data_IF_754050305115
#
_entry.id   IF_754050305115
#
_cell.length_a   1.000
_cell.length_b   1.000
_cell.length_c   1.000
_cell.angle_alpha   90.00
_cell.angle_beta   90.00
_cell.angle_gamma   90.00
#
_symmetry.space_group_name_H-M   'P 1'
#
loop_
_entity.id
_entity.type
_entity.pdbx_description
1 polymer ?
#
# COMPACT_ATOMS: atom_id res chain seq x y z
N UNK A 1 6.60 0.67 42.56
CA UNK A 1 8.01 0.32 41.16
C UNK A 1 7.08 -0.41 40.26
N UNK A 2 6.80 0.02 39.21
CA UNK A 2 6.32 -0.25 37.78
C UNK A 2 7.75 -0.55 36.86
N UNK A 3 7.48 -2.02 37.01
CA UNK A 3 8.70 -3.00 35.70
C UNK A 3 7.77 -2.24 34.69
N UNK A 4 8.36 -1.97 33.46
CA UNK A 4 7.88 -1.77 31.57
C UNK A 4 8.77 -3.29 31.19
N UNK A 5 7.95 -4.37 31.65
CA UNK A 5 8.49 -5.78 31.68
C UNK A 5 7.40 -6.48 30.06
N UNK A 6 7.15 -5.57 29.18
CA UNK A 6 6.70 -5.94 28.25
C UNK A 6 7.13 -5.43 26.90
N UNK A 7 8.75 -5.54 26.22
CA UNK A 7 9.15 -4.95 25.20
C UNK A 7 9.40 -6.60 24.75
N UNK A 8 10.23 -7.46 25.48
CA UNK A 8 10.93 -8.63 25.53
C UNK A 8 9.88 -10.11 24.31
N UNK A 9 8.55 -9.52 24.19
CA UNK A 9 7.82 -10.52 22.97
C UNK A 9 7.42 -10.28 21.25
N UNK A 10 8.74 -9.40 20.77
CA UNK A 10 8.51 -9.33 19.58
C UNK A 10 10.29 -10.11 18.91
N UNK A 11 10.54 -10.82 19.97
CA UNK A 11 11.48 -11.92 19.13
C UNK A 11 10.98 -13.05 18.09
N UNK A 12 9.44 -12.84 17.72
CA UNK A 12 8.87 -13.90 16.94
C UNK A 12 9.70 -13.59 15.97
N UNK A 13 10.54 -14.60 15.14
CA UNK A 13 11.02 -14.49 13.88
C UNK A 13 11.16 -13.39 13.29
N UNK A 14 12.49 -12.56 13.46
CA UNK A 14 12.88 -11.44 12.40
C UNK A 14 12.62 -11.54 10.53
N UNK A 15 12.12 -11.20 10.37
CA UNK A 15 11.60 -11.24 8.68
C UNK A 15 11.81 -9.99 7.67
N UNK A 16 11.75 -9.68 6.91
CA UNK A 16 11.64 -8.89 6.23
C UNK A 16 10.96 -8.05 6.53
N UNK A 17 9.79 -8.31 6.17
CA UNK A 17 8.29 -7.29 6.28
C UNK A 17 8.21 -6.79 8.45
N UNK A 18 8.44 -7.65 9.18
CA UNK A 18 8.42 -7.09 10.54
C UNK A 18 9.57 -5.90 10.37
N UNK A 19 10.86 -6.35 10.22
CA UNK A 19 11.64 -5.43 10.33
C UNK A 19 11.59 -3.83 9.52
N UNK A 20 10.68 -4.31 8.30
CA UNK A 20 10.13 -3.22 7.74
C UNK A 20 9.27 -2.15 7.77
N UNK A 21 8.51 -3.02 8.66
CA UNK A 21 7.07 -2.15 9.81
C UNK A 21 7.75 -1.57 10.97
N UNK A 22 9.08 -1.64 11.68
CA UNK A 22 9.58 -1.22 12.73
C UNK A 22 10.23 0.03 11.54
N UNK A 23 11.34 -0.19 10.79
CA UNK A 23 11.76 0.86 10.15
C UNK A 23 10.66 1.89 10.01
N UNK A 24 9.94 1.67 9.11
CA UNK A 24 8.34 2.57 8.90
C UNK A 24 7.91 3.67 10.10
N UNK A 25 7.92 2.84 10.99
CA UNK A 25 7.54 3.24 12.43
C UNK A 25 8.39 3.94 12.86
N UNK A 26 9.34 3.52 12.96
CA UNK A 26 10.75 4.53 13.75
C UNK A 26 10.94 5.81 12.69
N UNK A 27 10.86 5.74 11.22
CA UNK A 27 10.63 6.60 10.28
C UNK A 27 9.77 7.94 10.41
N UNK A 28 8.72 7.53 10.53
CA UNK A 28 7.21 7.76 11.00
C UNK A 28 7.72 9.24 12.16
N UNK A 29 7.77 8.37 13.52
CA UNK A 29 8.45 9.01 14.76
C UNK A 29 9.76 10.35 14.43
N UNK A 30 10.51 9.84 13.71
CA UNK A 30 11.68 10.72 13.09
C UNK A 30 11.15 11.79 12.30
N UNK A 31 10.14 11.91 11.80
CA UNK A 31 9.41 12.98 11.35
C UNK A 31 8.25 13.67 11.98
N UNK A 32 8.20 13.19 13.53
CA UNK A 32 6.55 13.46 13.97
C UNK A 32 7.80 15.40 14.50
N UNK A 33 7.12 16.18 14.55
CA UNK A 33 7.35 17.38 14.94
C UNK A 33 7.54 17.74 16.17
N UNK A 34 7.15 16.75 17.03
CA UNK A 34 7.26 16.21 18.66
C UNK A 34 8.20 15.90 19.20
N UNK A 35 9.26 15.55 17.80
CA UNK A 35 10.47 14.78 18.57
C UNK A 35 11.87 16.26 17.62
N UNK A 36 11.20 17.17 17.39
CA UNK A 36 12.09 18.14 16.77
C UNK A 36 12.66 19.20 17.57
N UNK A 37 11.83 19.47 18.86
CA UNK A 37 12.40 19.99 20.45
C UNK A 37 13.24 19.53 20.80
N UNK A 38 14.03 20.67 20.84
CA UNK A 38 15.48 20.32 21.87
C UNK A 38 15.44 19.23 23.17
N UNK A 39 14.66 19.33 23.89
CA UNK A 39 13.83 18.70 25.08
C UNK A 39 14.18 17.43 24.48
N UNK A 40 13.82 16.56 22.88
CA UNK A 40 13.47 15.83 22.74
C UNK A 40 15.14 14.83 22.05
N UNK A 41 15.96 15.87 21.63
CA UNK A 41 17.39 15.15 21.71
C UNK A 41 17.76 14.35 21.40
N UNK A 42 17.34 13.62 22.84
CA UNK A 42 18.37 12.67 23.52
C UNK A 42 17.33 11.55 22.90
N UNK A 43 15.87 11.73 22.93
CA UNK A 43 15.27 10.16 22.03
C UNK A 43 15.71 10.13 20.45
N UNK A 44 15.28 11.53 20.16
CA UNK A 44 15.80 11.78 18.49
C UNK A 44 17.21 10.86 18.01
N UNK A 45 17.99 10.79 19.15
CA UNK A 45 19.59 10.19 19.00
C UNK A 45 19.32 8.81 18.99
N UNK A 46 18.80 7.96 19.96
CA UNK A 46 18.04 6.68 20.45
C UNK A 46 17.37 5.82 19.33
N UNK A 47 16.35 6.95 18.33
CA UNK A 47 15.49 6.35 17.52
C UNK A 47 16.60 6.44 16.42
N UNK A 48 17.78 7.20 16.09
CA UNK A 48 18.67 7.45 15.03
C UNK A 48 19.61 6.12 15.03
N UNK A 49 19.81 5.85 16.46
CA UNK A 49 20.56 4.64 16.53
C UNK A 49 20.21 3.38 16.60
N UNK A 50 18.74 3.07 17.04
CA UNK A 50 17.97 1.86 16.79
C UNK A 50 17.74 1.69 15.00
N UNK A 51 17.75 3.14 14.30
CA UNK A 51 17.23 2.79 12.88
C UNK A 51 18.08 2.48 12.11
N UNK A 52 19.44 2.67 12.58
CA UNK A 52 20.91 2.31 11.97
C UNK A 52 21.15 0.45 12.58
N UNK A 53 20.88 0.45 13.72
CA UNK A 53 20.74 -1.08 14.00
C UNK A 53 19.56 -2.11 12.89
N UNK A 54 18.60 -1.42 12.86
CA UNK A 54 17.41 -2.78 11.73
C UNK A 54 17.90 -2.22 10.47
N UNK A 55 18.79 -1.33 10.09
CA UNK A 55 19.41 -1.16 8.51
C UNK A 55 20.40 -2.38 8.69
N UNK A 56 21.31 -2.63 9.72
CA UNK A 56 22.10 -3.62 9.80
C UNK A 56 21.52 -4.94 9.84
N UNK A 57 20.28 -5.40 10.56
CA UNK A 57 20.03 -6.45 10.58
C UNK A 57 19.23 -6.33 9.13
N UNK A 58 18.91 -6.03 8.75
CA UNK A 58 18.13 -6.00 6.95
C UNK A 58 19.40 -6.62 6.12
N UNK A 59 20.62 -6.14 6.35
CA UNK A 59 21.97 -6.47 5.48
C UNK A 59 22.13 -7.97 5.84
N UNK A 60 22.15 -8.40 7.15
CA UNK A 60 22.83 -9.83 7.81
C UNK A 60 21.30 -10.78 7.48
N UNK A 61 19.86 -10.54 7.38
CA UNK A 61 19.08 -11.59 6.94
C UNK A 61 18.73 -11.61 5.62
N UNK A 62 18.99 -12.97 5.02
CA UNK A 62 18.81 -13.64 3.86
C UNK A 62 17.17 -12.81 3.00
N UNK A 63 17.18 -12.65 1.67
CA UNK A 63 15.67 -12.70 1.01
C UNK A 63 15.29 -14.11 0.36
N UNK A 64 13.86 -14.32 1.31
CA UNK A 64 13.44 -15.81 0.36
C UNK A 64 12.60 -15.50 -0.76
N UNK A 65 12.22 -14.35 -1.16
CA UNK A 65 11.00 -14.06 -2.01
C UNK A 65 11.32 -12.89 -2.87
N UNK A 66 11.08 -12.72 -3.91
CA UNK A 66 10.76 -11.19 -4.87
C UNK A 66 10.47 -10.17 -3.93
N UNK A 67 9.06 -10.14 -3.44
CA UNK A 67 9.04 -9.14 -2.23
C UNK A 67 9.71 -8.50 -1.16
N UNK A 68 10.35 -9.79 -1.11
CA UNK A 68 11.47 -9.31 0.24
C UNK A 68 12.32 -9.00 -0.03
N UNK A 69 13.03 -9.16 -1.61
CA UNK A 69 14.34 -8.20 -2.58
C UNK A 69 13.72 -7.21 -2.48
N UNK A 70 12.81 -6.83 -3.15
CA UNK A 70 12.30 -5.45 -3.60
C UNK A 70 11.92 -4.40 -1.94
N UNK A 71 11.07 -5.04 -1.08
CA UNK A 71 11.29 -4.52 0.30
C UNK A 71 12.62 -3.82 1.03
N UNK A 72 14.04 -4.86 0.81
CA UNK A 72 15.20 -4.40 0.74
C UNK A 72 15.63 -3.29 0.03
N UNK A 73 15.06 -2.96 -1.45
CA UNK A 73 15.52 -2.54 -1.88
C UNK A 73 15.15 -1.11 -1.59
N UNK A 74 14.19 -1.07 -1.39
CA UNK A 74 12.83 0.44 -1.17
C UNK A 74 13.63 0.97 0.43
N UNK A 75 14.18 -0.05 1.25
CA UNK A 75 14.82 0.83 2.39
C UNK A 75 16.39 1.04 1.84
N UNK A 76 17.21 0.51 1.06
CA UNK A 76 18.33 0.90 0.60
C UNK A 76 18.34 2.49 -0.49
N UNK A 77 17.26 2.81 -1.51
CA UNK A 77 17.21 3.70 -1.84
C UNK A 77 16.78 4.46 -0.34
N UNK A 78 15.85 4.53 0.05
CA UNK A 78 15.05 5.57 1.36
C UNK A 78 16.84 6.01 2.15
N UNK A 79 17.76 4.98 2.24
CA UNK A 79 19.06 5.00 3.13
C UNK A 79 19.82 6.11 2.40
N UNK A 80 20.39 5.56 1.17
CA UNK A 80 20.81 6.72 0.14
C UNK A 80 20.58 7.82 0.25
N UNK A 81 18.71 8.20 -0.40
CA UNK A 81 18.22 9.61 -0.09
C UNK A 81 18.47 10.29 0.94
N UNK A 82 18.48 9.75 2.09
CA UNK A 82 18.62 10.22 3.49
C UNK A 82 20.07 10.70 3.83
N UNK A 83 20.81 9.88 3.06
CA UNK A 83 22.41 10.06 3.51
C UNK A 83 23.21 11.06 2.02
N UNK A 84 22.32 11.20 1.27
CA UNK A 84 22.62 11.98 0.00
C UNK A 84 23.59 12.97 0.02
N UNK A 85 24.82 13.21 0.19
CA UNK A 85 25.50 14.20 -0.19
C UNK A 85 25.64 14.32 -1.78
N UNK A 86 25.23 15.30 -2.22
CA UNK A 86 25.54 15.56 -3.45
C UNK A 86 26.03 15.12 -4.93
N UNK A 87 25.56 14.31 -5.38
CA UNK A 87 26.41 13.29 -6.27
C UNK A 87 25.97 11.93 -6.61
N UNK A 88 25.33 11.06 -5.13
CA UNK A 88 25.04 9.59 -5.96
C UNK A 88 23.99 9.26 -6.10
N UNK A 89 22.77 10.35 -7.15
CA UNK A 89 21.94 9.98 -7.49
C UNK A 89 21.03 8.93 -8.30
N UNK A 90 23.03 8.31 -9.36
CA UNK A 90 22.67 7.32 -10.27
C UNK A 90 22.36 6.02 -9.42
N UNK A 91 22.94 5.96 -7.59
CA UNK A 91 22.47 4.67 -7.05
C UNK A 91 21.35 4.91 -7.02
N UNK A 92 20.27 5.59 -6.91
CA UNK A 92 19.03 5.27 -6.78
C UNK A 92 18.52 4.70 -8.22
N UNK A 93 18.70 5.56 -8.75
CA UNK A 93 18.24 4.93 -10.09
C UNK A 93 18.56 3.60 -10.94
N UNK A 94 19.79 2.99 -10.28
CA UNK A 94 20.64 2.06 -10.48
C UNK A 94 19.47 0.82 -9.36
N UNK A 95 19.24 1.51 -8.12
CA UNK A 95 18.51 0.46 -7.18
C UNK A 95 16.93 0.23 -7.96
N UNK A 96 16.27 1.25 -8.90
CA UNK A 96 15.30 1.45 -9.71
C UNK A 96 15.12 0.43 -10.75
N UNK A 97 16.64 0.18 -11.37
CA UNK A 97 16.75 -0.40 -12.39
C UNK A 97 16.54 -2.00 -11.84
N UNK A 98 17.00 -2.26 -11.29
CA UNK A 98 17.56 -3.58 -10.73
C UNK A 98 16.35 -3.90 -9.89
N UNK A 99 15.18 -3.42 -9.38
CA UNK A 99 13.78 -3.86 -8.81
C UNK A 99 12.70 -3.83 -10.46
N UNK A 100 12.90 -2.97 -11.08
CA UNK A 100 12.49 -3.40 -12.52
C UNK A 100 12.93 -4.82 -13.27
N UNK A 101 13.59 -5.26 -13.21
CA UNK A 101 14.44 -6.28 -13.72
C UNK A 101 13.82 -7.58 -12.87
N UNK A 102 14.03 -7.29 -11.60
CA UNK A 102 13.38 -8.46 -11.01
C UNK A 102 11.99 -8.54 -10.60
N UNK A 103 11.15 -7.38 -10.89
CA UNK A 103 9.66 -7.40 -11.60
C UNK A 103 9.56 -8.18 -12.71
N UNK A 104 10.15 -8.27 -13.93
CA UNK A 104 10.56 -8.37 -15.06
C UNK A 104 10.66 -10.47 -15.30
N UNK A 105 11.26 -10.45 -14.51
CA UNK A 105 12.27 -11.87 -14.18
C UNK A 105 11.29 -12.63 -13.40
N UNK A 106 10.21 -12.17 -12.89
CA UNK A 106 9.40 -12.54 -11.66
C UNK A 106 8.18 -12.49 -12.33
N UNK A 107 7.55 -11.89 -13.05
CA UNK A 107 6.69 -11.99 -13.88
C UNK A 107 6.09 -13.06 -14.83
N UNK A 108 6.08 -14.60 -13.98
CA UNK A 108 5.33 -15.69 -15.24
C UNK A 108 5.46 -14.77 -16.12
N UNK A 109 5.68 -15.49 -17.89
CA UNK A 109 4.41 -15.03 -18.66
C UNK A 109 3.15 -16.06 -18.43
N UNK A 110 2.11 -15.02 -17.80
CA UNK A 110 1.25 -16.09 -18.27
C UNK A 110 1.03 -16.13 -19.29
N UNK A 111 0.76 -17.71 -19.90
CA UNK A 111 0.89 -18.49 -20.89
C UNK A 111 -0.48 -17.26 -21.75
N UNK A 112 -0.74 -16.87 -22.95
CA UNK A 112 -2.03 -15.69 -23.28
C UNK A 112 -3.52 -17.18 -22.88
N UNK A 113 -4.05 -16.29 -22.59
CA UNK A 113 -5.59 -17.32 -22.19
C UNK A 113 -6.09 -17.73 -23.22
N UNK A 114 -5.59 -18.82 -23.10
CA UNK A 114 -5.95 -19.86 -24.10
C UNK A 114 -7.48 -19.27 -24.20
N UNK A 115 -8.36 -18.46 -25.47
CA UNK A 115 -9.14 -17.70 -25.80
C UNK A 115 -10.51 -18.75 -26.10
N UNK A 116 -10.88 -18.97 -24.82
CA UNK A 116 -11.90 -20.32 -25.06
C UNK A 116 -13.38 -19.16 -25.23
N UNK A 117 -14.38 -19.52 -26.94
CA UNK A 117 -14.85 -19.02 -27.47
C UNK A 117 -15.79 -19.13 -26.55
N UNK A 118 -16.68 -18.19 -25.70
CA UNK A 118 -18.13 -18.46 -25.45
C UNK A 118 -18.92 -18.06 -26.68
N UNK A 119 -18.77 -18.93 -27.10
CA UNK A 119 -20.22 -19.02 -28.05
C UNK A 119 -21.81 -19.45 -27.45
N UNK A 120 -22.60 -18.76 -27.57
CA UNK A 120 -23.56 -18.43 -27.89
C UNK A 120 -24.35 -18.62 -27.01
N UNK A 121 -25.69 -17.32 -26.15
CA UNK A 121 -26.53 -17.46 -26.10
C UNK A 121 -27.25 -15.98 -26.56
N UNK A 122 -27.23 -15.95 -27.70
CA UNK A 122 -28.30 -14.91 -28.21
C UNK A 122 -29.39 -14.84 -27.68
N UNK A 123 -29.81 -13.67 -27.61
CA UNK A 123 -31.28 -12.40 -27.14
C UNK A 123 -32.18 -12.59 -28.56
N UNK A 124 -33.18 -13.30 -28.03
CA UNK A 124 -34.67 -13.71 -28.45
C UNK A 124 -35.17 -12.19 -28.09
N UNK A 125 -35.85 -11.63 -28.04
CA UNK A 125 -37.11 -10.45 -28.28
C UNK A 125 -37.20 -9.83 -29.26
N UNK A 126 -38.44 -10.02 -30.09
CA UNK A 126 -39.62 -8.24 -29.90
C UNK A 126 -40.79 -9.39 -29.85
N UNK A 127 -41.81 -8.39 -29.81
CA UNK A 127 -43.21 -7.73 -29.91
C UNK A 127 -44.25 -8.64 -30.47
N UNK A 128 -45.51 -8.98 -30.00
CA UNK A 128 -46.29 -8.67 -30.73
C UNK A 128 -47.82 -8.52 -29.82
N UNK A 129 -48.13 -7.49 -29.56
CA UNK A 129 -49.62 -6.90 -29.25
C UNK A 129 -50.52 -7.49 -30.65
N UNK A 130 -51.87 -7.42 -30.30
CA UNK A 130 -53.16 -6.48 -29.21
C UNK A 130 -54.02 -7.00 -28.79
N UNK A 131 -54.83 -6.90 -27.39
CA UNK A 131 -56.43 -6.36 -27.34
C UNK A 131 -56.41 -6.46 -25.82
N UNK A 132 -57.31 -5.46 -25.72
CA UNK A 132 -58.59 -5.51 -24.52
C UNK A 132 -59.21 -6.35 -24.03
N UNK A 133 -60.12 -5.76 -23.16
CA UNK A 133 -60.84 -5.40 -22.25
C UNK A 133 -60.65 -5.19 -20.77
N UNK A 134 -61.24 -3.95 -19.58
CA UNK A 134 -61.58 -3.80 -19.13
C UNK A 134 -61.29 -4.47 -17.32
N UNK A 135 -61.25 -4.13 -15.93
CA UNK A 135 -61.52 -2.76 -15.62
C UNK A 135 -60.80 -2.21 -14.55
N UNK A 136 -60.84 -0.90 -13.97
CA UNK A 136 -60.93 -0.38 -12.88
C UNK A 136 -59.56 -0.35 -12.02
N UNK A 137 -58.73 1.04 -12.50
CA UNK A 137 -58.35 2.00 -11.55
C UNK A 137 -58.18 1.99 -9.98
N UNK A 138 -57.30 2.61 -9.27
CA UNK A 138 -56.22 3.05 -9.28
C UNK A 138 -55.40 3.73 -7.93
N UNK A 139 -54.03 3.84 -7.90
CA UNK A 139 -53.35 4.25 -7.02
C UNK A 139 -52.31 3.39 -6.19
N UNK A 140 -51.12 4.05 -5.13
CA UNK A 140 -51.00 5.40 -5.96
C UNK A 140 -49.27 4.84 -5.76
N UNK A 141 -48.45 5.40 -6.56
CA UNK A 141 -46.98 6.14 -6.36
C UNK A 141 -47.03 7.25 -6.79
N UNK A 142 -46.34 8.00 -5.93
CA UNK A 142 -44.63 8.04 -6.59
C UNK A 142 -43.45 8.64 -5.12
N UNK A 143 -42.43 8.17 -5.55
CA UNK A 143 -40.93 8.54 -5.64
C UNK A 143 -41.19 10.11 -6.42
N UNK A 144 -40.05 10.73 -6.16
CA UNK A 144 -38.75 11.41 -5.39
C UNK A 144 -38.55 12.78 -5.44
N UNK A 145 -38.19 12.72 -4.21
CA UNK A 145 -37.44 13.93 -3.74
C UNK A 145 -36.40 15.00 -4.45
N UNK A 146 -36.43 16.09 -5.11
CA UNK A 146 -35.31 16.96 -5.72
C UNK A 146 -35.35 18.00 -5.00
N UNK A 147 -33.90 18.09 -4.28
CA UNK A 147 -32.75 19.35 -4.03
C UNK A 147 -33.27 20.56 -4.77
N UNK A 148 -33.57 21.85 -4.27
CA UNK A 148 -33.07 22.98 -4.90
C UNK A 148 -33.03 23.89 -3.83
N UNK A 149 -32.22 25.44 -3.46
CA UNK A 149 -32.15 26.46 -2.82
C UNK A 149 -31.49 27.15 -3.28
N UNK A 150 -31.14 28.51 -2.84
CA UNK A 150 -32.36 30.00 -1.99
C UNK A 150 -32.47 30.85 -3.16
N UNK A 151 -32.84 31.80 -2.85
CA UNK A 151 -32.60 32.72 -1.21
C UNK A 151 -33.70 33.90 -0.56
N UNK A 152 -33.34 34.32 0.20
CA UNK A 152 -33.61 35.61 0.86
C UNK A 152 -34.07 36.69 0.47
N UNK A 153 -35.31 37.29 1.69
CA UNK A 153 -35.50 38.66 2.10
C UNK A 153 -35.10 38.58 3.69
#
# INVERSE_FOLDING_TARGET
MAEPKHMAGLEGSQSVSALGLRWAALRGMLTSPLIMVDEQRGLREELLRELGSIEQEFVALPSRNAMEISAKLDIAKSAVRDGLQAGHNWLVDLLDSIQTDLHLTNAKPSAPASSRPTANLVRSQPHHQPQRPEGSAPGSTPAPEQTETPPAA
#
